data_IF_328797673874
#
_entry.id   IF_328797673874
#
_cell.length_a   1.000
_cell.length_b   1.000
_cell.length_c   1.000
_cell.angle_alpha   90.00
_cell.angle_beta   90.00
_cell.angle_gamma   90.00
#
_symmetry.space_group_name_H-M   'P 1'
#
loop_
_entity.id
_entity.type
_entity.pdbx_description
1 polymer ?
#
# COMPACT_ATOMS: atom_id res chain seq x y z
N UNK A 1 -7.14 9.28 -8.29
CA UNK A 1 -6.84 9.89 -7.49
C UNK A 1 -5.42 9.81 -6.93
N UNK A 2 -4.89 10.82 -6.73
CA UNK A 2 -3.51 11.62 -6.31
C UNK A 2 -3.18 10.91 -5.45
N UNK A 3 -2.49 9.78 -5.07
CA UNK A 3 -2.24 9.68 -3.50
C UNK A 3 -0.68 10.71 -3.03
N UNK A 4 -0.96 11.29 -2.26
CA UNK A 4 0.40 12.07 -1.92
C UNK A 4 1.26 11.04 -1.08
N UNK A 5 2.09 10.15 -1.60
CA UNK A 5 3.32 9.51 -1.15
C UNK A 5 3.95 10.68 0.04
N UNK A 6 4.09 10.15 1.18
CA UNK A 6 4.94 10.54 2.03
C UNK A 6 5.97 9.87 2.28
N UNK A 7 7.09 10.28 1.68
CA UNK A 7 8.77 9.90 1.98
C UNK A 7 9.70 10.24 2.68
N UNK A 8 9.10 10.50 4.21
CA UNK A 8 9.82 11.13 5.08
C UNK A 8 10.68 10.10 5.89
N UNK A 9 9.79 8.66 5.67
CA UNK A 9 10.78 7.59 6.58
C UNK A 9 10.39 6.46 5.62
N UNK A 10 11.41 5.85 5.30
CA UNK A 10 11.89 4.34 4.31
C UNK A 10 11.52 3.34 5.58
N UNK A 11 10.46 2.21 4.97
CA UNK A 11 10.67 1.06 5.76
C UNK A 11 11.22 -0.31 4.50
N UNK A 12 10.91 -1.03 5.66
CA UNK A 12 11.34 -2.48 4.54
C UNK A 12 10.12 -3.13 4.79
N UNK A 13 9.65 -3.90 3.69
CA UNK A 13 8.24 -4.58 3.38
C UNK A 13 7.38 -5.28 4.40
N UNK A 14 8.23 -5.96 5.42
CA UNK A 14 7.73 -6.50 6.68
C UNK A 14 7.01 -5.36 7.32
N UNK A 15 7.58 -4.23 7.49
CA UNK A 15 7.39 -3.61 8.79
C UNK A 15 6.41 -2.17 7.63
N UNK A 16 5.99 -2.08 6.75
CA UNK A 16 5.39 -1.30 6.01
C UNK A 16 3.92 -2.59 5.87
N UNK A 17 4.09 -3.63 5.80
CA UNK A 17 2.73 -4.65 5.84
C UNK A 17 2.72 -4.93 7.31
N UNK A 18 3.05 -4.70 8.14
CA UNK A 18 2.37 -4.73 9.61
C UNK A 18 2.21 -3.62 9.76
N UNK A 19 2.74 -2.31 9.37
CA UNK A 19 1.37 -0.99 9.44
C UNK A 19 0.22 -1.07 8.55
N UNK A 20 0.39 -1.70 7.83
CA UNK A 20 -0.92 -1.64 7.15
C UNK A 20 -2.12 -2.55 7.47
N UNK A 21 -1.48 -3.58 8.40
CA UNK A 21 -2.56 -4.81 8.97
C UNK A 21 -3.40 -4.00 10.66
N UNK A 22 -2.24 -3.25 10.79
CA UNK A 22 -2.54 -2.55 12.18
C UNK A 22 -3.60 -1.18 12.03
N UNK A 23 -3.29 -0.12 10.82
CA UNK A 23 -4.34 0.49 10.63
C UNK A 23 -4.70 0.77 9.43
N UNK A 24 -5.70 0.45 9.05
CA UNK A 24 -6.71 0.59 7.55
C UNK A 24 -6.51 1.58 6.45
N UNK A 25 -6.08 2.71 7.73
CA UNK A 25 -6.25 3.42 6.71
C UNK A 25 -4.73 4.09 6.51
N UNK A 26 -4.10 3.32 6.07
CA UNK A 26 -2.38 3.46 5.50
C UNK A 26 -2.50 3.17 3.80
N UNK A 27 -1.52 3.72 3.29
CA UNK A 27 -1.53 3.01 1.60
C UNK A 27 0.17 2.80 1.97
N UNK A 28 0.42 1.36 1.24
CA UNK A 28 1.97 1.28 1.49
C UNK A 28 2.12 1.30 0.44
N UNK A 29 3.53 1.93 -0.68
CA UNK A 29 4.06 2.69 -1.38
C UNK A 29 5.71 1.73 -1.98
N UNK A 30 5.58 0.89 -2.74
CA UNK A 30 7.18 0.13 -3.40
C UNK A 30 8.03 1.34 -3.67
N UNK A 31 8.99 1.98 -3.44
CA UNK A 31 10.02 2.73 -3.71
C UNK A 31 10.87 2.41 -4.89
N UNK A 32 10.83 1.35 -5.49
CA UNK A 32 11.40 0.86 -6.77
C UNK A 32 10.52 0.59 -8.01
N UNK A 33 8.68 0.22 -7.92
CA UNK A 33 8.00 0.54 -8.81
C UNK A 33 7.41 2.13 -8.70
N UNK A 34 7.17 2.18 -7.64
CA UNK A 34 5.71 3.21 -7.53
C UNK A 34 4.69 3.08 -7.41
N UNK A 35 4.53 1.36 -7.24
CA UNK A 35 2.83 0.70 -7.31
C UNK A 35 3.07 1.12 -5.53
N UNK A 36 1.42 1.36 -5.52
CA UNK A 36 0.78 1.63 -4.28
C UNK A 36 -0.65 0.91 -3.84
N UNK A 37 -0.21 0.39 -2.60
CA UNK A 37 -1.22 -1.17 -2.01
C UNK A 37 -1.68 -0.57 -0.72
N UNK A 38 -2.89 -1.79 -0.72
CA UNK A 38 -3.43 -1.66 0.84
C UNK A 38 -4.27 -2.78 1.03
N UNK A 39 -4.12 -3.00 2.22
CA UNK A 39 -5.00 -4.15 2.95
C UNK A 39 -6.52 -4.24 2.74
N UNK A 40 -6.93 -4.68 2.59
CA UNK A 40 -8.39 -4.88 2.82
C UNK A 40 -8.79 -6.08 3.35
N UNK A 41 -9.50 -6.03 4.75
CA UNK A 41 -9.85 -7.12 5.69
C UNK A 41 -11.23 -7.80 4.89
N UNK A 42 -11.41 -8.51 4.47
CA UNK A 42 -12.70 -9.53 4.07
C UNK A 42 -12.47 -10.47 4.25
N UNK A 43 -13.93 -11.05 4.86
CA UNK A 43 -14.19 -12.79 5.69
C UNK A 43 -12.76 -12.75 6.69
N UNK A 44 -12.16 -12.28 7.72
CA UNK A 44 -11.04 -12.11 8.39
C UNK A 44 -9.85 -12.64 7.40
N UNK A 45 -9.75 -12.35 6.14
CA UNK A 45 -8.84 -12.54 5.18
C UNK A 45 -8.04 -11.25 4.90
N UNK A 46 -7.19 -11.01 5.20
CA UNK A 46 -6.08 -9.90 4.75
C UNK A 46 -5.52 -10.15 3.22
N UNK A 47 -6.37 -8.98 2.38
CA UNK A 47 -6.65 -9.27 0.72
C UNK A 47 -5.63 -7.68 0.64
N UNK A 48 -4.11 -8.50 -0.16
CA UNK A 48 -4.06 -7.72 -0.91
C UNK A 48 -4.04 -6.71 -1.84
N UNK A 49 -4.59 -5.34 -2.25
CA UNK A 49 -5.24 -4.82 -3.47
C UNK A 49 -3.90 -3.62 -3.72
N UNK A 50 -3.62 -3.89 -5.22
CA UNK A 50 -2.56 -2.35 -5.57
C UNK A 50 -3.76 -1.41 -6.42
N UNK A 51 -3.09 -0.49 -6.45
CA UNK A 51 -3.79 0.47 -7.34
C UNK A 51 -3.74 0.57 -8.47
N UNK A 52 -4.36 0.37 -9.71
CA UNK A 52 -4.80 0.17 -10.67
C UNK A 52 -4.49 2.09 -11.23
N UNK A 53 -3.59 2.98 -12.11
CA UNK A 53 -4.07 4.17 -12.30
C UNK A 53 -4.94 4.46 -13.52
N UNK A 54 -4.58 3.67 -14.29
CA UNK A 54 -5.56 3.69 -15.65
C UNK A 54 -7.34 3.32 -15.81
N UNK A 55 -7.70 2.52 -14.36
CA UNK A 55 -9.10 2.33 -14.04
C UNK A 55 -9.59 3.58 -12.65
N UNK A 56 -8.62 4.16 -11.61
CA UNK A 56 -8.56 4.99 -10.95
C UNK A 56 -9.08 4.00 -9.60
N UNK A 57 -8.68 2.50 -9.90
CA UNK A 57 -9.32 1.81 -8.77
C UNK A 57 -8.38 0.68 -8.13
N UNK A 58 -8.74 0.02 -7.10
CA UNK A 58 -8.32 -0.87 -6.10
C UNK A 58 -8.54 -2.40 -6.34
N UNK A 59 -7.40 -3.02 -6.80
CA UNK A 59 -7.26 -4.71 -7.82
C UNK A 59 -7.00 -5.28 -6.74
N UNK A 60 -7.39 -6.47 -6.75
CA UNK A 60 -6.40 -7.48 -5.78
C UNK A 60 -5.21 -7.89 -6.23
N UNK A 61 -4.38 -7.83 -5.66
CA UNK A 61 -2.82 -8.31 -6.38
C UNK A 61 -2.46 -9.67 -6.02
N UNK A 62 -2.18 -10.35 -6.95
CA UNK A 62 -1.72 -11.29 -6.92
C UNK A 62 -0.26 -12.13 -6.27
N UNK A 63 0.70 -10.78 -6.87
CA UNK A 63 1.95 -11.16 -6.02
C UNK A 63 2.63 -9.72 -6.36
N UNK A 64 3.51 -9.68 -5.02
CA UNK A 64 4.60 -8.82 -5.13
C UNK A 64 5.69 -8.56 -5.17
N UNK A 65 6.35 -8.28 -6.54
CA UNK A 65 7.21 -8.56 -7.01
C UNK A 65 8.65 -8.86 -6.05
N UNK A 66 9.70 -10.07 -6.33
CA UNK A 66 10.94 -10.27 -5.22
C UNK A 66 11.57 -8.94 -5.18
N UNK A 67 11.56 -7.85 -6.54
CA UNK A 67 12.43 -6.54 -6.43
C UNK A 67 11.66 -5.35 -5.88
N UNK A 68 10.49 -5.61 -5.34
CA UNK A 68 9.99 -4.36 -4.24
C UNK A 68 9.73 -5.08 -3.19
N UNK A 69 10.06 -6.35 -2.99
CA UNK A 69 9.97 -6.80 -1.43
C UNK A 69 11.59 -6.41 -1.11
N UNK A 70 12.52 -6.60 -1.86
CA UNK A 70 13.67 -6.24 -1.22
C UNK A 70 14.55 -5.19 -0.93
N UNK A 71 13.60 -4.01 -1.25
CA UNK A 71 13.59 -2.39 -1.88
C UNK A 71 13.09 -1.41 -0.62
N UNK A 72 13.17 -0.56 -0.32
CA UNK A 72 12.39 0.41 0.25
C UNK A 72 10.92 0.89 0.37
N UNK A 73 10.09 0.80 1.11
CA UNK A 73 8.60 1.19 1.14
C UNK A 73 7.99 2.77 2.12
N UNK A 74 7.21 3.06 1.60
CA UNK A 74 6.36 4.16 2.40
C UNK A 74 5.51 4.13 2.65
N UNK A 75 4.76 4.64 3.90
CA UNK A 75 3.66 4.72 4.70
C UNK A 75 2.98 5.86 4.20
N UNK A 76 2.04 6.17 3.46
CA UNK A 76 0.58 7.03 3.57
C UNK A 76 0.11 7.07 4.55
N UNK A 77 -0.68 7.96 4.79
CA UNK A 77 -2.08 8.06 5.76
C UNK A 77 -2.81 8.58 5.02
N UNK A 78 -3.93 7.51 4.68
CA UNK A 78 -5.31 8.59 4.20
C UNK A 78 -5.56 9.23 5.08
N UNK A 79 -5.65 10.62 4.56
CA UNK A 79 -6.43 11.77 5.20
C UNK A 79 -7.93 11.34 4.81
N UNK A 80 -8.99 11.19 5.92
CA UNK A 80 -10.05 11.04 5.67
C UNK A 80 -11.11 12.39 4.90
N UNK A 81 -10.76 12.62 3.55
CA UNK A 81 -12.11 13.14 2.84
C UNK A 81 -13.28 12.38 3.51
N UNK A 82 -13.88 13.24 4.78
CA UNK A 82 -15.14 13.02 4.96
C UNK A 82 -16.18 12.84 3.78
N UNK A 83 -16.96 12.01 3.70
CA UNK A 83 -18.09 11.73 2.93
C UNK A 83 -17.92 11.28 1.64
#
# INVERSE_FOLDING_TARGET
MDIKIDTTVEYTFLEAWEKSIDDKNVIITSKSSGDSYKIDIFEKKNKLKFYNPTIAGWQPCTYVLPEEIFNGWYVTKCVDGGL
#
